data_IF_638341618576
#
_entry.id   IF_638341618576
#
_cell.length_a   1.000
_cell.length_b   1.000
_cell.length_c   1.000
_cell.angle_alpha   90.00
_cell.angle_beta   90.00
_cell.angle_gamma   90.00
#
_symmetry.space_group_name_H-M   'P 1'
#
loop_
_entity.id
_entity.type
_entity.pdbx_description
1 polymer ?
#
# COMPACT_ATOMS: atom_id res chain seq x y z
N UNK A 1 -0.71 7.11 18.44
CA UNK A 1 -1.10 6.04 17.56
C UNK A 1 -2.67 5.92 16.62
N UNK A 2 -3.13 6.92 17.28
CA UNK A 2 -4.70 6.68 16.38
C UNK A 2 -4.98 7.28 15.55
N UNK A 3 -4.13 8.28 15.08
CA UNK A 3 -4.11 9.47 14.13
C UNK A 3 -2.91 8.55 13.02
N UNK A 4 -1.83 7.69 13.39
CA UNK A 4 -1.41 7.05 12.53
C UNK A 4 -2.25 5.83 11.49
N UNK A 5 -2.74 4.99 12.67
CA UNK A 5 -3.82 4.28 12.20
C UNK A 5 -4.48 4.70 11.35
N UNK A 6 -5.74 5.78 11.25
CA UNK A 6 -6.11 6.72 10.49
C UNK A 6 -5.05 7.26 9.26
N UNK A 7 -4.38 7.49 9.29
CA UNK A 7 -3.49 8.19 8.10
C UNK A 7 -3.44 6.84 7.25
N UNK A 8 -2.83 5.43 8.17
CA UNK A 8 -2.86 4.18 7.35
C UNK A 8 -4.03 3.72 6.71
N UNK A 9 -4.89 3.82 7.10
CA UNK A 9 -6.33 3.43 7.32
C UNK A 9 -7.15 4.33 5.57
N UNK A 10 -5.98 5.71 5.65
CA UNK A 10 -6.72 6.47 4.67
C UNK A 10 -6.01 6.29 3.42
N UNK A 11 -5.03 6.18 3.61
CA UNK A 11 -3.81 6.01 2.37
C UNK A 11 -3.80 4.75 2.00
N UNK A 12 -4.27 3.11 2.57
CA UNK A 12 -4.66 2.11 2.47
C UNK A 12 -5.71 2.01 1.50
N UNK A 13 -6.55 2.53 1.70
CA UNK A 13 -7.95 3.04 0.93
C UNK A 13 -7.94 3.82 -0.47
N UNK A 14 -6.85 4.95 -0.57
CA UNK A 14 -6.07 5.55 -1.78
C UNK A 14 -5.80 4.63 -2.63
N UNK A 15 -4.50 3.79 -2.19
CA UNK A 15 -3.75 2.64 -2.67
C UNK A 15 -4.57 1.91 -3.27
N UNK A 16 -5.64 1.25 -2.81
CA UNK A 16 -6.49 0.40 -2.94
C UNK A 16 -7.24 0.73 -3.80
N UNK A 17 -8.17 2.05 -4.31
CA UNK A 17 -8.79 2.70 -5.15
C UNK A 17 -8.08 3.07 -6.28
N UNK A 18 -6.55 3.07 -6.42
CA UNK A 18 -5.68 3.39 -7.80
C UNK A 18 -5.46 1.93 -8.04
N UNK A 19 -4.97 0.95 -7.04
CA UNK A 19 -5.09 -0.25 -7.80
C UNK A 19 -5.97 -0.87 -8.55
N UNK A 20 -7.43 -0.90 -8.31
CA UNK A 20 -8.62 -1.27 -8.75
C UNK A 20 -8.76 -0.67 -10.43
N UNK A 21 -8.10 0.57 -10.64
CA UNK A 21 -8.44 1.38 -11.53
C UNK A 21 -7.65 0.80 -12.78
N UNK A 22 -6.95 -0.24 -13.04
CA UNK A 22 -6.55 -0.97 -14.17
C UNK A 22 -7.45 -2.37 -14.37
N UNK A 23 -8.23 -2.31 -13.38
CA UNK A 23 -8.51 -3.34 -12.74
C UNK A 23 -9.91 -3.36 -14.00
N UNK A 24 -10.56 -2.17 -13.65
CA UNK A 24 -12.09 -1.91 -14.12
C UNK A 24 -12.13 -1.39 -15.48
N UNK A 25 -10.71 -0.89 -16.09
CA UNK A 25 -10.64 0.22 -16.82
C UNK A 25 -9.66 -0.87 -18.29
N UNK A 26 -10.06 -1.92 -18.01
CA UNK A 26 -10.11 -3.03 -19.45
C UNK A 26 -8.80 -2.98 -19.87
N UNK A 27 -7.58 -2.97 -19.08
CA UNK A 27 -6.41 -3.16 -19.31
C UNK A 27 -6.07 -4.78 -19.38
N UNK A 28 -6.51 -5.66 -19.85
CA UNK A 28 -6.17 -6.75 -20.16
C UNK A 28 -4.94 -7.29 -21.61
N UNK A 29 -4.09 -7.86 -21.01
CA UNK A 29 -3.13 -7.86 -21.58
C UNK A 29 -2.27 -6.76 -22.01
N UNK A 30 -0.37 -6.92 -22.28
CA UNK A 30 0.14 -8.07 -21.82
C UNK A 30 0.44 -8.00 -20.03
N UNK A 31 -0.79 -6.71 -19.22
CA UNK A 31 0.17 -5.92 -18.03
C UNK A 31 -0.32 -7.16 -16.39
N UNK A 32 0.26 -7.49 -15.90
CA UNK A 32 0.04 -8.63 -14.88
C UNK A 32 -0.99 -7.62 -14.17
N UNK A 33 -1.57 -9.36 -13.86
CA UNK A 33 -3.47 -8.87 -12.97
C UNK A 33 -2.77 -8.02 -11.71
N UNK A 34 -3.74 -6.51 -11.29
CA UNK A 34 -3.64 -5.91 -10.52
C UNK A 34 -4.46 -6.61 -9.22
N UNK A 35 -5.39 -7.45 -9.27
CA UNK A 35 -5.77 -8.16 -8.30
C UNK A 35 -5.11 -8.52 -6.72
N UNK A 36 -3.50 -8.91 -6.92
CA UNK A 36 -3.19 -8.89 -6.36
C UNK A 36 -3.18 -8.02 -5.25
N UNK A 37 -2.63 -6.70 -5.44
CA UNK A 37 -2.55 -5.61 -5.02
C UNK A 37 -3.49 -4.78 -4.27
N UNK A 38 -4.92 -4.87 -5.15
CA UNK A 38 -5.99 -4.82 -4.32
C UNK A 38 -6.37 -5.68 -3.43
N UNK A 39 -5.99 -6.61 -3.36
CA UNK A 39 -6.12 -7.78 -2.27
C UNK A 39 -5.11 -7.12 -0.94
N UNK A 40 -4.10 -6.97 -1.63
CA UNK A 40 -2.68 -6.80 -0.11
C UNK A 40 -3.05 -5.24 0.22
N UNK A 41 -3.69 -4.20 -0.32
CA UNK A 41 -3.46 -2.92 0.01
C UNK A 41 -4.89 -2.97 0.82
N UNK A 42 -6.36 -3.84 0.56
CA UNK A 42 -7.02 -3.96 1.35
C UNK A 42 -7.09 -4.73 2.26
N UNK A 43 -6.02 -5.90 2.57
CA UNK A 43 -5.33 -6.07 3.75
C UNK A 43 -4.81 -5.63 5.05
N UNK A 44 -4.49 -4.56 3.95
CA UNK A 44 -3.57 -3.59 4.90
C UNK A 44 -4.50 -2.61 5.70
N UNK A 45 -5.53 -2.31 5.03
CA UNK A 45 -6.61 -1.32 5.62
C UNK A 45 -7.74 -2.24 6.56
N UNK A 46 -7.64 -3.02 6.28
CA UNK A 46 -8.72 -4.13 7.46
C UNK A 46 -7.49 -4.26 8.93
N UNK A 47 -6.29 -4.19 8.29
CA UNK A 47 -5.63 -4.66 9.32
C UNK A 47 -5.32 -3.27 10.22
N UNK A 48 -5.28 -2.20 9.73
CA UNK A 48 -5.35 -0.38 10.09
C UNK A 48 -6.99 -0.59 10.97
N UNK A 49 -8.04 -0.58 10.26
CA UNK A 49 -9.39 -0.63 11.07
C UNK A 49 -9.37 -1.23 12.35
N UNK A 50 -9.16 -3.04 12.28
CA UNK A 50 -8.92 -3.70 13.47
C UNK A 50 -7.98 -2.83 14.44
N UNK A 51 -6.83 -2.33 13.89
CA UNK A 51 -6.28 -1.71 15.16
C UNK A 51 -6.63 -0.56 15.59
N UNK A 52 -7.79 0.25 14.94
CA UNK A 52 -9.04 1.10 15.34
C UNK A 52 -9.78 0.36 16.26
N UNK A 53 -10.26 -0.57 16.33
CA UNK A 53 -11.05 -1.32 16.99
C UNK A 53 -10.56 -1.75 18.08
N UNK A 54 -9.69 -2.63 17.96
CA UNK A 54 -9.16 -3.26 19.52
C UNK A 54 -7.73 -2.73 19.31
N UNK A 55 -7.94 -2.10 21.08
CA UNK A 55 -7.25 -0.37 21.70
C UNK A 55 -5.74 -1.86 22.15
N UNK A 56 -6.12 -2.36 22.29
CA UNK A 56 -4.80 -3.52 22.77
C UNK A 56 -3.93 -3.67 22.26
N UNK A 57 -4.04 -4.41 21.56
CA UNK A 57 -3.41 -4.62 20.32
C UNK A 57 -3.06 -3.64 19.17
N UNK A 58 -3.48 -2.47 19.61
CA UNK A 58 -3.05 -0.91 18.35
C UNK A 58 -1.36 -1.28 17.73
N UNK A 59 -0.44 -1.48 18.09
CA UNK A 59 0.82 -1.77 17.89
C UNK A 59 1.50 -3.08 16.86
N UNK A 60 0.47 -3.82 17.47
CA UNK A 60 0.77 -4.92 16.57
C UNK A 60 -0.13 -4.85 14.79
N UNK A 61 -1.24 -4.37 14.79
CA UNK A 61 -2.02 -4.09 13.87
C UNK A 61 -1.08 -2.99 13.30
N UNK A 62 -0.55 -1.72 13.83
CA UNK A 62 0.24 -0.49 13.21
C UNK A 62 0.83 -1.25 12.13
N UNK A 63 1.93 -2.47 13.08
CA UNK A 63 2.81 -2.64 12.36
C UNK A 63 2.81 -3.85 10.86
N UNK A 64 1.69 -4.74 11.65
CA UNK A 64 0.91 -5.45 10.21
C UNK A 64 0.49 -4.30 9.05
N UNK A 65 -0.17 -3.46 9.35
CA UNK A 65 -0.71 -2.54 8.57
C UNK A 65 0.42 -1.97 7.47
N UNK A 66 1.42 -1.58 8.02
CA UNK A 66 2.74 -1.09 7.77
C UNK A 66 3.37 -2.04 6.93
N UNK A 67 3.27 -3.08 7.57
CA UNK A 67 4.07 -4.32 6.62
C UNK A 67 3.56 -4.70 5.53
N UNK A 68 2.62 -4.83 5.36
CA UNK A 68 1.58 -5.06 4.26
C UNK A 68 1.37 -3.92 3.32
N UNK A 69 1.56 -2.33 3.85
CA UNK A 69 1.76 -1.54 2.84
C UNK A 69 3.30 -1.37 1.74
N UNK A 70 4.20 -1.56 2.95
CA UNK A 70 6.11 -1.76 2.29
C UNK A 70 6.21 -2.56 1.92
N UNK A 71 5.69 -4.02 2.17
CA UNK A 71 5.57 -4.97 0.44
C UNK A 71 5.11 -4.84 -0.57
N UNK A 72 4.49 -4.06 -0.56
CA UNK A 72 3.38 -3.55 -1.74
C UNK A 72 4.76 -3.33 -2.57
N UNK A 73 5.79 -3.26 -2.36
CA UNK A 73 6.79 -3.08 -3.65
C UNK A 73 7.14 -4.10 -4.57
N UNK A 74 6.80 -5.22 -4.35
CA UNK A 74 6.35 -6.05 -5.52
C UNK A 74 6.20 -6.09 -7.12
N UNK A 75 5.16 -4.44 -7.11
CA UNK A 75 5.01 -3.91 -8.39
C UNK A 75 5.30 -3.37 -8.80
N UNK A 76 6.80 -2.42 -8.09
CA UNK A 76 7.52 -1.96 -8.63
C UNK A 76 8.48 -2.41 -9.63
N UNK A 77 8.56 -3.45 -9.16
CA UNK A 77 9.78 -4.90 -9.68
C UNK A 77 9.56 -5.27 -10.68
N UNK A 78 7.83 -5.75 -11.37
CA UNK A 78 7.22 -5.78 -12.37
C UNK A 78 6.95 -4.61 -12.98
N UNK A 79 6.70 -3.14 -12.88
CA UNK A 79 6.18 -1.93 -13.37
C UNK A 79 7.99 -1.88 -13.96
N UNK A 80 8.73 -1.91 -13.65
CA UNK A 80 10.49 -1.62 -14.01
C UNK A 80 10.58 -2.94 -15.86
N UNK A 81 10.10 -4.27 -16.15
CA UNK A 81 10.47 -4.89 -16.85
C UNK A 81 10.16 -3.98 -18.07
N UNK A 82 10.99 -4.49 -18.71
CA UNK A 82 10.63 -4.26 -20.57
C UNK A 82 9.11 -4.49 -21.03
N UNK A 83 8.50 -3.72 -21.59
CA UNK A 83 7.30 -4.15 -21.88
C UNK A 83 7.12 -4.19 -23.01
N UNK A 84 6.19 -5.74 -23.52
CA UNK A 84 5.89 -5.88 -24.85
C UNK A 84 5.34 -4.94 -25.79
N UNK A 85 4.58 -4.06 -25.59
CA UNK A 85 3.97 -3.22 -26.01
C UNK A 85 4.75 -1.59 -26.50
N UNK A 86 5.89 -1.66 -25.87
CA UNK A 86 6.47 -0.02 -25.86
C UNK A 86 6.02 0.93 -24.87
N UNK A 87 5.56 2.07 -25.83
CA UNK A 87 5.37 3.15 -24.59
C UNK A 87 3.85 3.37 -24.96
N UNK A 88 3.34 2.28 -25.21
CA UNK A 88 1.73 2.41 -25.68
C UNK A 88 1.35 2.81 -24.47
N UNK A 89 0.19 3.74 -24.37
CA UNK A 89 -0.17 4.66 -23.07
C UNK A 89 -1.07 4.13 -21.85
N UNK A 90 -1.42 2.91 -22.13
CA UNK A 90 -1.51 1.72 -21.29
C UNK A 90 -0.60 1.60 -20.33
N UNK A 91 0.18 0.97 -20.85
CA UNK A 91 1.45 0.11 -19.74
C UNK A 91 2.28 2.00 -19.53
N UNK A 92 2.04 2.96 -19.46
CA UNK A 92 2.72 4.30 -18.79
C UNK A 92 1.46 4.34 -17.93
N UNK A 93 0.10 4.34 -18.10
CA UNK A 93 -1.18 4.32 -17.30
C UNK A 93 -0.40 3.32 -15.77
N UNK A 94 -0.55 2.18 -16.31
CA UNK A 94 -0.40 0.92 -15.33
C UNK A 94 1.32 1.05 -14.05
N UNK A 95 2.08 1.58 -14.80
CA UNK A 95 3.56 2.35 -14.66
C UNK A 95 3.39 3.49 -13.07
N UNK A 96 2.79 4.48 -13.86
CA UNK A 96 2.49 5.78 -13.04
C UNK A 96 1.68 5.06 -11.35
N UNK A 97 -0.17 4.78 -12.18
CA UNK A 97 -0.57 4.38 -10.90
C UNK A 97 -0.12 3.01 -10.10
N UNK A 98 0.32 2.12 -10.49
CA UNK A 98 0.86 1.24 -9.46
C UNK A 98 2.26 1.17 -8.56
N UNK A 99 2.83 1.47 -9.73
CA UNK A 99 4.11 1.60 -9.47
C UNK A 99 4.38 2.36 -8.42
N UNK A 100 4.01 4.26 -8.58
CA UNK A 100 4.01 5.15 -8.00
C UNK A 100 3.21 4.73 -6.77
N UNK A 101 2.35 4.39 -6.80
CA UNK A 101 1.57 4.54 -5.53
C UNK A 101 1.99 3.34 -4.70
N UNK A 102 2.66 2.01 -5.64
CA UNK A 102 3.30 1.18 -4.10
C UNK A 102 5.22 1.98 -3.85
N UNK A 103 5.55 2.75 -4.40
CA UNK A 103 6.66 3.45 -4.47
C UNK A 103 6.19 4.27 -3.07
N UNK A 104 5.68 5.06 -3.17
CA UNK A 104 4.57 5.92 -2.11
C UNK A 104 4.31 5.51 -0.84
N UNK A 105 3.82 4.12 -1.09
CA UNK A 105 3.38 3.14 0.27
C UNK A 105 4.53 2.53 1.06
N UNK A 106 5.62 2.72 0.67
CA UNK A 106 6.98 2.11 1.14
C UNK A 106 7.54 3.54 2.23
N UNK A 107 7.35 4.71 1.41
CA UNK A 107 8.01 5.76 1.74
C UNK A 107 6.37 6.08 3.11
N UNK A 108 5.22 5.78 2.77
CA UNK A 108 4.38 6.09 3.95
C UNK A 108 4.62 5.06 4.92
N UNK A 109 4.87 3.80 4.82
CA UNK A 109 5.21 2.64 5.26
C UNK A 109 6.22 2.53 6.66
N UNK A 110 7.25 3.52 6.10
CA UNK A 110 8.80 3.59 6.55
C UNK A 110 8.67 4.56 7.49
N UNK A 111 8.04 5.69 6.96
CA UNK A 111 7.36 7.03 7.74
C UNK A 111 6.70 6.78 9.32
N UNK A 112 5.87 5.99 9.35
CA UNK A 112 4.49 6.01 9.85
C UNK A 112 5.21 4.51 11.05
N UNK A 113 6.50 4.03 10.72
CA UNK A 113 6.96 2.56 11.44
C UNK A 113 7.91 3.33 12.43
N UNK A 114 8.84 4.55 11.79
CA UNK A 114 9.66 5.58 12.38
C UNK A 114 8.82 6.24 13.69
N UNK A 115 7.43 7.05 13.16
CA UNK A 115 6.82 6.97 14.20
C UNK A 115 6.19 6.78 15.02
N UNK A 116 6.07 5.60 15.10
CA UNK A 116 5.59 4.51 16.08
C UNK A 116 6.35 4.16 16.89
N UNK A 117 8.04 4.26 15.87
CA UNK A 117 8.60 3.77 17.21
C UNK A 117 9.17 4.29 17.98
N UNK A 118 9.00 5.58 17.38
CA UNK A 118 9.71 7.25 18.28
C UNK A 118 8.62 7.69 19.35
N UNK A 119 7.07 6.93 19.08
CA UNK A 119 6.37 7.13 20.22
C UNK A 119 6.13 5.95 21.33
N UNK A 120 6.50 4.99 21.19
CA UNK A 120 6.58 3.66 21.92
C UNK A 120 7.90 3.99 22.41
N UNK A 121 8.85 4.91 21.88
CA UNK A 121 9.93 4.65 22.93
C UNK A 121 10.05 5.86 24.02
N UNK A 122 9.00 7.42 23.81
CA UNK A 122 8.78 8.07 24.53
C UNK A 122 7.58 7.71 25.68
N UNK A 123 7.09 6.28 25.20
CA UNK A 123 6.80 5.95 26.80
C UNK A 123 6.96 4.52 27.13
N UNK A 124 8.13 4.63 27.12
CA UNK A 124 8.72 4.02 28.15
C UNK A 124 8.78 4.33 29.33
N UNK A 125 9.16 4.29 30.44
CA UNK A 125 9.20 4.57 32.02
C UNK A 125 10.39 4.70 32.38
#
# INVERSE_FOLDING_TARGET
>A
MTALLVFNLVWAAVVTALAALPTFGGISSPYEPAVPFVAQATAAMLAALAGLALRRWRLFWMLLSNALLGTLYWPWSCAMRPWPGGDDGGGMNWFFVVGLATGLSLLAAMSTSIACMVYAARKRP
#
